data_IF_597388057635
#
_entry.id   IF_597388057635
#
_cell.length_a   1.000
_cell.length_b   1.000
_cell.length_c   1.000
_cell.angle_alpha   90.00
_cell.angle_beta   90.00
_cell.angle_gamma   90.00
#
_symmetry.space_group_name_H-M   'P 1'
#
loop_
_entity.id
_entity.type
_entity.pdbx_description
1 polymer ?
#
# COMPACT_ATOMS: atom_id res chain seq x y z
N UNK A 1 27.88 40.70 26.55
CA UNK A 1 27.21 39.09 27.83
C UNK A 1 25.80 39.16 27.81
N UNK A 2 25.12 38.58 26.93
CA UNK A 2 23.48 38.20 26.86
C UNK A 2 23.54 36.52 26.38
N UNK A 3 23.16 35.73 27.12
CA UNK A 3 22.64 34.49 27.24
C UNK A 3 21.55 34.91 26.62
N UNK A 4 20.73 34.11 25.88
CA UNK A 4 19.66 33.53 25.34
C UNK A 4 19.31 32.28 24.60
N UNK A 5 19.30 31.16 25.37
CA UNK A 5 18.87 30.12 24.41
C UNK A 5 17.46 30.10 23.80
N UNK A 6 17.17 29.67 22.64
CA UNK A 6 16.04 29.27 21.94
C UNK A 6 16.52 27.63 21.94
N UNK A 7 16.01 27.25 22.90
CA UNK A 7 15.20 25.56 22.97
C UNK A 7 13.73 25.63 22.50
N UNK A 8 13.53 25.59 21.20
CA UNK A 8 11.71 25.96 20.99
C UNK A 8 11.07 24.38 21.53
N UNK A 9 11.05 24.44 22.92
CA UNK A 9 9.38 23.54 23.41
C UNK A 9 8.44 24.14 22.62
N UNK A 10 7.65 23.31 22.13
CA UNK A 10 6.25 23.17 22.15
C UNK A 10 5.38 22.37 22.26
N UNK A 11 4.98 23.34 23.42
CA UNK A 11 4.16 22.37 24.19
C UNK A 11 2.48 22.50 23.22
N UNK A 12 2.09 21.20 22.56
CA UNK A 12 0.91 21.41 22.48
C UNK A 12 0.49 20.32 22.79
N UNK A 13 -0.63 21.31 23.87
CA UNK A 13 -1.99 20.51 24.38
C UNK A 13 -3.09 20.67 23.16
N UNK A 14 -3.29 19.16 22.66
CA UNK A 14 -4.22 18.46 21.67
C UNK A 14 -4.98 17.26 21.81
N UNK A 15 -6.02 18.10 22.30
CA UNK A 15 -7.19 17.04 22.78
C UNK A 15 -6.95 15.50 21.11
N UNK A 16 -6.76 14.77 21.63
CA UNK A 16 -6.10 13.39 20.34
C UNK A 16 -7.76 12.84 20.54
N UNK A 17 -8.54 13.01 19.63
CA UNK A 17 -8.81 11.98 18.65
C UNK A 17 -8.76 10.36 18.05
N UNK A 18 -9.50 9.60 19.72
CA UNK A 18 -8.93 8.23 19.77
C UNK A 18 -8.95 7.51 18.42
N UNK A 19 -8.16 7.44 17.66
CA UNK A 19 -8.08 5.89 17.19
C UNK A 19 -7.77 4.95 17.61
N UNK A 20 -8.78 4.14 18.09
CA UNK A 20 -8.22 2.68 19.07
C UNK A 20 -8.39 1.71 18.21
N UNK A 21 -7.28 1.77 17.12
CA UNK A 21 -6.56 0.50 17.27
C UNK A 21 -5.82 0.13 18.28
N UNK A 22 -6.15 -1.16 19.48
CA UNK A 22 -5.12 -1.16 20.25
C UNK A 22 -3.52 -1.14 19.63
N UNK A 23 -2.85 -0.50 19.79
CA UNK A 23 -1.21 -0.06 19.63
C UNK A 23 -0.60 -0.42 20.57
N UNK A 24 0.20 -1.30 19.89
CA UNK A 24 1.11 -2.15 21.13
C UNK A 24 2.16 -1.13 21.92
N UNK A 25 2.21 -0.83 22.94
CA UNK A 25 3.64 -0.36 23.46
C UNK A 25 5.04 -1.19 23.92
N UNK A 26 6.23 -0.98 23.31
CA UNK A 26 7.05 -2.17 22.99
C UNK A 26 8.23 -0.93 23.46
N UNK A 27 9.12 -1.63 23.97
CA UNK A 27 10.08 -1.03 24.83
C UNK A 27 11.25 -1.17 23.33
N UNK A 28 11.77 -0.69 23.33
CA UNK A 28 12.78 0.23 22.32
C UNK A 28 13.86 1.10 22.33
N UNK A 29 14.27 1.49 21.18
CA UNK A 29 15.51 2.22 21.43
C UNK A 29 15.92 2.81 20.07
N UNK A 30 15.55 4.12 19.71
CA UNK A 30 15.55 5.25 18.54
C UNK A 30 16.64 5.50 18.73
N UNK A 31 18.25 5.36 17.78
CA UNK A 31 19.45 5.70 17.72
C UNK A 31 19.20 6.99 16.62
N UNK A 32 19.56 8.50 16.58
CA UNK A 32 19.54 9.41 15.92
C UNK A 32 21.23 9.42 14.96
N UNK A 33 21.31 10.38 13.96
CA UNK A 33 22.38 10.22 12.91
C UNK A 33 23.19 11.33 13.59
N UNK A 34 23.39 11.85 14.99
CA UNK A 34 23.92 13.26 15.31
C UNK A 34 24.32 11.94 16.59
N UNK A 35 23.92 10.53 17.14
CA UNK A 35 24.44 9.88 18.17
C UNK A 35 23.28 9.91 19.24
N UNK A 36 22.24 10.89 19.42
CA UNK A 36 21.46 10.84 20.09
C UNK A 36 20.84 9.39 20.63
N UNK A 37 20.19 9.15 21.16
CA UNK A 37 19.37 7.99 22.05
C UNK A 37 18.37 8.53 22.45
N UNK A 38 17.09 7.78 22.35
CA UNK A 38 15.83 7.92 22.83
C UNK A 38 15.96 6.19 23.35
N UNK A 39 15.13 6.17 24.69
CA UNK A 39 14.82 5.10 25.09
C UNK A 39 13.58 4.75 25.63
N UNK A 40 12.91 3.56 25.54
CA UNK A 40 11.53 3.75 26.69
C UNK A 40 10.35 2.48 25.66
N UNK A 41 9.34 2.83 26.07
CA UNK A 41 7.92 2.17 25.36
C UNK A 41 7.42 2.57 23.89
N UNK A 42 7.74 2.35 22.95
CA UNK A 42 7.37 3.14 21.53
C UNK A 42 5.97 2.57 20.87
N UNK A 43 4.95 3.22 20.59
CA UNK A 43 3.94 3.13 20.23
C UNK A 43 3.91 2.65 19.06
N UNK A 44 4.17 1.71 18.07
CA UNK A 44 4.05 1.37 16.67
C UNK A 44 2.60 1.01 16.27
N UNK A 45 2.59 1.70 14.59
CA UNK A 45 1.63 1.10 14.05
C UNK A 45 1.83 -0.54 13.67
N UNK A 46 0.35 -1.14 13.28
CA UNK A 46 0.39 -2.68 12.88
C UNK A 46 0.88 -3.03 12.13
N UNK A 47 0.81 -1.70 11.04
CA UNK A 47 1.40 -1.65 9.42
C UNK A 47 2.51 -0.65 9.12
N UNK A 48 3.28 -1.30 8.50
CA UNK A 48 4.05 0.18 7.76
C UNK A 48 4.03 -0.08 6.92
N UNK A 49 3.79 1.04 5.44
CA UNK A 49 3.87 1.04 4.43
C UNK A 49 5.04 1.72 3.56
N UNK A 50 5.54 0.81 2.71
CA UNK A 50 6.68 1.09 2.17
C UNK A 50 6.73 0.79 0.82
N UNK A 51 7.30 1.96 -0.09
CA UNK A 51 7.58 2.14 -1.19
C UNK A 51 8.45 1.65 -1.84
N UNK A 52 8.34 0.12 -2.69
CA UNK A 52 9.96 -0.05 -3.29
C UNK A 52 9.53 0.12 -4.90
N UNK A 53 9.79 1.02 -5.30
CA UNK A 53 10.06 0.91 -6.83
C UNK A 53 8.16 1.60 -7.59
N UNK A 54 7.56 0.11 -7.53
CA UNK A 54 6.37 0.77 -7.87
C UNK A 54 5.29 0.13 -7.26
N UNK A 55 5.96 -0.51 -6.00
CA UNK A 55 4.99 -1.13 -5.35
C UNK A 55 4.84 -0.62 -3.80
N UNK A 56 3.37 -0.75 -3.29
CA UNK A 56 3.32 -0.49 -2.23
C UNK A 56 3.57 -1.76 -1.18
N UNK A 57 4.21 -2.24 -0.05
CA UNK A 57 4.19 -3.27 0.68
C UNK A 57 3.81 -2.61 1.93
N UNK A 58 2.83 -3.67 2.40
CA UNK A 58 2.66 -3.62 3.65
C UNK A 58 3.23 -4.56 4.93
N UNK A 59 4.27 -4.11 5.70
CA UNK A 59 4.87 -4.91 6.85
C UNK A 59 4.30 -4.28 7.99
N UNK A 60 3.87 -6.15 8.36
CA UNK A 60 3.64 -5.93 10.07
C UNK A 60 4.52 -5.30 11.08
N UNK A 61 4.54 -4.57 11.69
CA UNK A 61 5.48 -4.63 12.75
C UNK A 61 5.85 -5.62 14.05
N UNK A 62 5.17 -6.73 14.15
CA UNK A 62 5.18 -7.90 14.78
C UNK A 62 6.23 -8.60 14.58
N UNK A 63 6.98 -8.76 13.41
CA UNK A 63 7.86 -9.14 12.68
C UNK A 63 9.28 -8.30 12.36
N UNK A 64 8.85 -7.71 12.56
CA UNK A 64 10.41 -6.38 12.65
C UNK A 64 11.54 -6.65 14.01
N UNK A 65 12.39 -6.46 13.95
CA UNK A 65 13.14 -6.67 14.76
C UNK A 65 14.00 -5.38 14.87
N UNK A 66 14.21 -4.75 13.65
CA UNK A 66 15.10 -3.41 13.36
C UNK A 66 14.91 -2.73 12.06
N UNK A 67 14.50 -1.84 12.21
CA UNK A 67 14.50 -0.20 11.16
C UNK A 67 15.74 0.53 10.80
N UNK A 68 16.56 0.44 9.99
CA UNK A 68 17.50 1.26 9.45
C UNK A 68 17.06 2.45 8.36
N UNK A 69 18.03 3.18 8.70
CA UNK A 69 17.84 4.27 7.72
C UNK A 69 18.91 5.08 7.22
N UNK A 70 19.01 4.90 6.04
CA UNK A 70 20.40 5.24 5.21
C UNK A 70 20.32 6.69 4.16
N UNK A 71 21.04 7.49 4.17
CA UNK A 71 20.97 8.42 3.40
C UNK A 71 20.95 7.80 1.84
N UNK A 72 20.22 8.02 0.87
CA UNK A 72 20.21 8.09 -0.44
C UNK A 72 20.76 9.19 -1.23
N UNK A 73 19.92 9.62 -0.70
CA UNK A 73 20.39 11.43 -1.50
C UNK A 73 20.43 12.60 -1.26
N UNK A 74 21.52 13.75 -1.25
CA UNK A 74 21.68 15.20 -0.49
C UNK A 74 21.44 15.64 -1.75
N UNK A 75 20.65 16.99 -1.18
CA UNK A 75 20.34 18.26 -2.68
C UNK A 75 20.20 19.41 -1.92
N UNK A 76 21.14 20.05 -2.20
CA UNK A 76 20.67 21.51 -1.58
C UNK A 76 19.76 22.44 -2.62
N UNK A 77 18.18 22.36 -1.78
CA UNK A 77 17.57 23.05 -2.13
C UNK A 77 17.24 24.66 -1.95
N UNK A 78 16.36 25.69 -2.73
CA UNK A 78 16.38 27.10 -2.60
C UNK A 78 14.67 27.24 -2.86
N UNK A 79 13.99 27.64 -2.16
CA UNK A 79 12.57 27.51 -2.45
C UNK A 79 12.03 28.75 -3.28
N UNK A 80 11.14 28.63 -4.24
CA UNK A 80 10.86 29.05 -5.14
C UNK A 80 9.57 29.30 -5.30
N UNK A 81 8.69 30.45 -5.97
CA UNK A 81 7.47 30.43 -6.24
C UNK A 81 7.55 30.91 -7.95
N UNK A 82 6.25 30.91 -8.28
CA UNK A 82 5.37 31.46 -9.45
C UNK A 82 5.13 32.52 -9.66
N UNK A 83 5.85 33.70 -10.02
CA UNK A 83 4.98 34.80 -10.60
C UNK A 83 3.94 35.01 -10.63
N UNK A 84 3.76 34.33 -12.18
CA UNK A 84 2.24 34.04 -12.91
C UNK A 84 1.96 32.51 -12.76
N UNK A 85 0.78 32.13 -12.43
CA UNK A 85 0.16 30.93 -12.27
C UNK A 85 -0.04 30.34 -13.51
N UNK A 86 0.30 29.06 -13.75
CA UNK A 86 0.52 28.64 -14.90
C UNK A 86 1.45 28.95 -16.39
N UNK A 87 2.22 29.59 -16.00
CA UNK A 87 3.82 29.82 -16.60
C UNK A 87 4.94 28.99 -15.92
N UNK A 88 6.01 28.67 -16.47
CA UNK A 88 6.92 27.63 -16.09
C UNK A 88 8.01 28.31 -15.30
N UNK A 89 7.98 29.38 -15.87
CA UNK A 89 8.66 30.29 -15.01
C UNK A 89 9.13 30.10 -13.76
N UNK A 90 10.01 29.65 -13.08
CA UNK A 90 10.36 29.79 -11.29
C UNK A 90 11.19 31.11 -10.98
N UNK A 91 10.79 31.78 -10.19
CA UNK A 91 11.75 32.55 -9.30
C UNK A 91 11.69 32.18 -8.19
N UNK A 92 13.66 32.40 -7.72
CA UNK A 92 14.28 31.66 -6.81
C UNK A 92 14.16 32.52 -5.46
N UNK A 93 13.72 32.17 -4.05
CA UNK A 93 13.71 32.73 -3.13
C UNK A 93 14.27 32.38 -1.61
N UNK A 94 14.73 32.84 -1.18
CA UNK A 94 15.34 32.52 -0.03
C UNK A 94 16.62 32.03 0.42
N UNK A 95 17.39 31.65 0.78
CA UNK A 95 18.97 30.92 0.78
C UNK A 95 18.65 29.47 0.81
N UNK A 96 19.72 28.54 0.34
CA UNK A 96 19.95 27.19 0.09
C UNK A 96 19.55 26.64 1.49
N UNK A 97 18.71 25.33 1.65
CA UNK A 97 18.59 24.36 2.60
C UNK A 97 19.00 23.09 2.13
N UNK A 98 19.75 22.47 3.15
CA UNK A 98 20.16 20.95 2.91
C UNK A 98 18.49 19.95 2.58
N UNK A 99 18.53 19.08 1.80
CA UNK A 99 17.43 18.10 1.54
C UNK A 99 18.30 16.93 1.86
N UNK A 100 18.05 16.28 2.67
CA UNK A 100 18.28 14.56 2.34
C UNK A 100 17.07 14.02 2.00
N UNK A 101 17.45 12.78 1.38
CA UNK A 101 16.42 11.12 0.90
C UNK A 101 16.88 9.97 1.87
N UNK A 102 16.08 9.88 2.35
CA UNK A 102 16.41 8.37 3.14
C UNK A 102 15.74 6.62 2.20
N UNK A 103 16.39 6.22 2.63
CA UNK A 103 15.75 4.74 2.20
C UNK A 103 16.01 4.31 3.87
N UNK A 104 14.88 3.20 3.79
CA UNK A 104 14.34 2.52 4.89
C UNK A 104 14.76 1.15 4.82
N UNK A 105 15.19 0.57 5.87
CA UNK A 105 15.23 -1.20 5.37
C UNK A 105 14.85 -1.65 6.98
N UNK A 106 14.35 -2.75 6.52
CA UNK A 106 13.62 -3.46 7.63
C UNK A 106 13.69 -5.34 7.71
N UNK A 107 14.29 -5.09 8.89
CA UNK A 107 15.02 -6.29 9.29
C UNK A 107 14.06 -6.93 10.10
N UNK A 108 14.04 -8.19 9.95
CA UNK A 108 12.76 -9.17 10.54
C UNK A 108 13.67 -10.31 11.58
N UNK A 109 12.91 -10.60 12.26
CA UNK A 109 13.44 -11.42 13.12
C UNK A 109 13.76 -13.22 12.39
N UNK A 110 13.75 -13.32 11.37
CA UNK A 110 13.85 -14.44 10.75
C UNK A 110 15.53 -14.14 9.44
N UNK A 111 15.91 -13.09 9.94
CA UNK A 111 17.09 -12.49 9.17
C UNK A 111 16.73 -11.86 7.68
N UNK A 112 15.76 -11.88 7.16
CA UNK A 112 15.29 -11.64 6.09
C UNK A 112 15.30 -10.21 6.30
N UNK A 113 15.43 -9.28 4.80
CA UNK A 113 15.13 -7.67 4.64
C UNK A 113 13.97 -7.50 3.66
N UNK A 114 13.34 -6.05 3.88
CA UNK A 114 12.52 -5.19 2.78
C UNK A 114 13.18 -4.24 3.46
N UNK A 115 13.34 -2.83 1.97
CA UNK A 115 13.50 -2.15 1.99
C UNK A 115 12.73 -1.05 1.40
N UNK A 116 12.83 0.33 1.08
CA UNK A 116 12.44 1.32 0.02
C UNK A 116 12.02 2.48 0.86
N UNK A 117 11.25 3.48 0.47
CA UNK A 117 10.34 5.08 1.09
C UNK A 117 9.39 4.18 1.96
N UNK A 118 9.56 4.53 3.01
CA UNK A 118 8.43 4.54 4.44
C UNK A 118 7.61 5.76 4.19
N UNK A 119 6.32 5.38 4.23
CA UNK A 119 5.56 6.67 4.29
C UNK A 119 5.47 7.34 5.24
N UNK A 120 4.95 8.48 5.53
CA UNK A 120 4.67 9.23 6.66
C UNK A 120 4.41 8.64 8.48
N UNK A 121 5.45 8.36 8.68
CA UNK A 121 5.20 7.22 10.02
C UNK A 121 5.17 7.77 11.30
N UNK A 122 4.00 8.26 12.42
CA UNK A 122 4.29 9.08 13.69
C UNK A 122 4.22 7.82 14.55
N UNK A 123 6.12 7.88 15.27
CA UNK A 123 6.21 6.94 16.35
C UNK A 123 5.87 8.06 17.86
N UNK A 124 5.20 6.86 18.61
CA UNK A 124 5.41 7.72 20.27
C UNK A 124 6.35 7.12 20.81
N UNK A 125 6.89 7.85 21.83
CA UNK A 125 7.98 6.96 22.67
C UNK A 125 7.75 7.77 24.01
N UNK A 126 7.23 6.76 24.86
CA UNK A 126 6.74 6.97 26.53
C UNK A 126 7.93 6.48 27.12
N UNK A 127 8.67 7.18 27.74
CA UNK A 127 9.55 7.17 29.08
C UNK A 127 9.16 7.79 30.72
N UNK A 128 8.94 7.15 31.29
CA UNK A 128 8.31 7.73 32.49
C UNK A 128 7.09 8.37 32.48
N UNK A 129 6.81 9.44 32.46
CA UNK A 129 5.76 10.40 32.67
C UNK A 129 5.87 11.26 31.28
N UNK A 130 6.94 11.49 30.32
CA UNK A 130 7.21 12.34 29.35
C UNK A 130 6.62 11.28 27.75
N UNK A 131 6.05 11.66 26.95
CA UNK A 131 5.57 11.23 25.81
C UNK A 131 6.51 12.29 24.58
N UNK A 132 7.12 11.75 23.68
CA UNK A 132 7.79 12.18 22.70
C UNK A 132 7.45 11.53 21.55
N UNK A 133 7.33 12.65 20.41
CA UNK A 133 6.51 12.07 19.13
C UNK A 133 7.79 12.54 18.43
N UNK A 134 8.17 11.15 17.50
CA UNK A 134 8.84 11.21 16.13
C UNK A 134 8.02 10.73 15.13
N UNK A 135 8.44 11.78 14.04
CA UNK A 135 7.66 11.31 12.45
C UNK A 135 8.60 10.66 11.64
N UNK A 136 8.63 9.52 11.16
CA UNK A 136 9.65 9.04 10.41
C UNK A 136 9.20 9.55 8.91
N UNK A 137 10.15 10.33 7.72
CA UNK A 137 10.05 11.22 6.54
C UNK A 137 10.76 10.48 6.05
N UNK A 138 10.64 9.81 4.94
CA UNK A 138 11.32 9.37 3.74
C UNK A 138 12.28 10.68 3.07
N UNK A 139 11.91 11.90 3.35
CA UNK A 139 12.53 13.17 2.84
C UNK A 139 12.74 14.28 4.05
N UNK A 140 13.45 14.65 4.46
CA UNK A 140 13.92 15.78 5.47
C UNK A 140 14.13 16.74 5.04
N UNK A 141 14.26 18.14 5.61
CA UNK A 141 14.53 19.65 5.37
C UNK A 141 15.11 19.98 6.58
N UNK A 142 16.56 20.22 6.50
CA UNK A 142 17.01 21.41 7.37
C UNK A 142 16.60 23.15 7.57
N UNK A 143 16.93 23.69 7.84
CA UNK A 143 16.94 25.48 7.91
C UNK A 143 17.78 26.01 6.81
N UNK A 144 17.79 26.99 6.55
CA UNK A 144 17.99 28.05 5.22
C UNK A 144 19.39 28.12 6.08
N UNK A 145 20.56 28.52 5.13
CA UNK A 145 22.00 28.44 5.25
C UNK A 145 23.06 27.33 6.20
N UNK A 146 21.92 26.04 6.25
CA UNK A 146 22.41 25.36 7.12
C UNK A 146 23.04 24.54 6.40
N UNK A 147 23.66 22.82 6.39
CA UNK A 147 24.50 21.98 5.99
C UNK A 147 23.63 20.85 6.17
N UNK A 148 24.18 19.69 5.36
CA UNK A 148 23.36 18.28 5.79
C UNK A 148 23.58 17.73 6.84
N UNK A 149 25.21 18.22 7.50
CA UNK A 149 25.06 17.62 9.01
C UNK A 149 24.23 17.96 9.82
N UNK A 150 23.62 19.11 9.94
CA UNK A 150 22.65 19.89 10.76
C UNK A 150 21.42 18.72 10.83
N UNK A 151 20.82 18.07 9.67
CA UNK A 151 19.36 17.49 9.62
C UNK A 151 19.86 15.77 10.17
N UNK A 152 19.11 16.56 11.40
CA UNK A 152 19.40 15.04 12.56
C UNK A 152 18.05 14.02 11.86
N UNK A 153 18.27 12.99 11.60
CA UNK A 153 17.38 11.99 11.04
C UNK A 153 17.56 10.68 12.24
N UNK A 154 16.35 9.64 12.33
CA UNK A 154 16.52 8.35 12.92
C UNK A 154 17.25 7.70 11.72
N UNK A 155 18.49 6.80 12.41
CA UNK A 155 19.23 6.37 12.07
C UNK A 155 19.16 4.92 12.10
N UNK A 156 18.70 4.67 13.00
CA UNK A 156 18.10 3.20 13.71
C UNK A 156 17.19 3.36 14.95
N UNK A 157 16.35 2.10 14.75
CA UNK A 157 15.14 1.64 15.42
C UNK A 157 15.00 0.28 15.64
N UNK A 158 15.78 -0.03 17.06
CA UNK A 158 15.81 -1.18 17.92
C UNK A 158 14.32 -2.06 18.56
N UNK A 159 13.44 -2.96 18.27
CA UNK A 159 12.52 -3.24 19.20
C UNK A 159 13.03 -4.46 19.99
N UNK A 160 12.53 -4.04 21.26
CA UNK A 160 13.14 -5.04 21.66
C UNK A 160 11.67 -5.62 23.14
N UNK A 161 11.44 -6.58 21.40
CA UNK A 161 10.54 -7.98 21.75
C UNK A 161 11.33 -8.75 21.66
N UNK A 162 11.49 -9.76 22.41
CA UNK A 162 11.83 -11.63 22.31
C UNK A 162 11.05 -11.82 21.17
N UNK A 163 11.92 -12.59 20.12
CA UNK A 163 11.83 -13.01 18.64
C UNK A 163 10.32 -14.03 19.29
N UNK A 164 9.28 -13.86 18.24
CA UNK A 164 7.76 -14.25 18.14
C UNK A 164 8.22 -15.92 18.23
N UNK A 165 7.30 -16.54 19.27
CA UNK A 165 7.42 -18.13 19.33
C UNK A 165 6.79 -18.03 17.97
N UNK A 166 7.44 -19.18 17.42
CA UNK A 166 7.15 -19.75 15.94
C UNK A 166 5.61 -19.98 16.13
N UNK A 167 4.93 -19.01 15.59
CA UNK A 167 3.50 -19.67 15.54
C UNK A 167 2.84 -20.48 14.11
N UNK A 168 2.75 -21.30 14.27
CA UNK A 168 2.31 -22.29 12.74
C UNK A 168 1.55 -21.18 11.86
N UNK A 169 2.23 -20.39 10.48
CA UNK A 169 1.67 -19.40 9.76
C UNK A 169 1.10 -20.26 8.64
N UNK A 170 -0.24 -20.29 8.75
CA UNK A 170 -0.75 -21.31 7.97
C UNK A 170 -0.87 -20.43 6.36
N UNK A 171 -0.20 -21.59 5.55
CA UNK A 171 0.86 -21.10 4.08
C UNK A 171 -0.25 -21.36 3.19
N UNK A 172 -0.48 -20.39 2.49
CA UNK A 172 -1.74 -20.41 1.38
C UNK A 172 -0.71 -20.40 0.23
N UNK A 173 -1.18 -21.39 -0.23
CA UNK A 173 -0.97 -22.28 -1.91
C UNK A 173 -1.78 -22.50 -2.79
N UNK A 174 -1.58 -22.00 -4.23
CA UNK A 174 -2.32 -22.31 -5.39
C UNK A 174 -1.82 -23.90 -6.08
N UNK A 175 -2.79 -24.42 -6.25
CA UNK A 175 -1.93 -26.49 -7.11
C UNK A 175 -0.97 -25.90 -8.07
N UNK A 176 -0.12 -27.27 -8.37
CA UNK A 176 0.43 -27.32 -9.28
C UNK A 176 -0.43 -27.52 -10.91
N UNK A 177 -1.81 -27.87 -10.02
CA UNK A 177 -2.37 -28.20 -11.81
C UNK A 177 -3.04 -27.19 -12.50
N UNK A 178 -2.56 -25.48 -11.82
CA UNK A 178 -3.14 -24.25 -12.65
C UNK A 178 -1.48 -24.03 -12.67
N UNK A 179 -0.55 -25.00 -13.51
CA UNK A 179 0.78 -24.00 -14.54
C UNK A 179 0.98 -24.85 -15.30
N UNK A 180 1.63 -24.19 -16.37
CA UNK A 180 1.90 -22.81 -15.94
C UNK A 180 0.99 -21.89 -16.51
N UNK A 181 0.51 -20.72 -15.49
CA UNK A 181 -0.66 -19.72 -15.82
C UNK A 181 0.18 -18.79 -15.04
N UNK A 182 -0.39 -17.46 -15.52
CA UNK A 182 -0.31 -15.70 -14.78
C UNK A 182 -1.06 -15.75 -13.75
N UNK A 183 -0.76 -15.44 -12.69
CA UNK A 183 -1.29 -15.50 -11.35
C UNK A 183 -1.32 -13.98 -10.48
N UNK A 184 -2.39 -13.45 -9.93
CA UNK A 184 -2.70 -12.06 -9.67
C UNK A 184 -3.55 -11.77 -9.08
N UNK A 185 -3.12 -11.10 -7.78
CA UNK A 185 -3.68 -11.16 -6.53
C UNK A 185 -3.96 -9.44 -6.28
N UNK A 186 -5.54 -9.03 -5.40
CA UNK A 186 -5.51 -7.53 -5.32
C UNK A 186 -5.94 -7.82 -3.68
N UNK A 187 -4.91 -6.90 -2.97
CA UNK A 187 -5.93 -6.79 -1.65
C UNK A 187 -6.84 -6.18 -1.20
N UNK A 188 -7.81 -6.49 -0.43
CA UNK A 188 -8.90 -6.13 -0.12
C UNK A 188 -8.59 -4.58 1.15
N UNK A 189 -7.34 -4.51 1.35
CA UNK A 189 -7.55 -3.35 1.98
C UNK A 189 -6.98 -2.17 1.50
N UNK A 190 -5.55 -2.22 0.94
CA UNK A 190 -4.95 -1.04 0.39
C UNK A 190 -5.28 -0.92 -1.32
N UNK A 191 -5.75 -2.03 -1.85
CA UNK A 191 -6.57 -2.75 -3.28
C UNK A 191 -5.16 -2.58 -4.24
N UNK A 192 -4.22 -2.72 -3.64
CA UNK A 192 -2.82 -2.96 -4.29
C UNK A 192 -2.85 -4.45 -5.13
N UNK A 193 -2.41 -4.41 -6.13
CA UNK A 193 -1.92 -5.79 -7.35
C UNK A 193 -0.80 -6.28 -7.35
N UNK A 194 -0.77 -7.42 -7.18
CA UNK A 194 0.86 -8.51 -6.96
C UNK A 194 0.30 -9.74 -7.80
N UNK A 195 1.61 -9.42 -8.56
CA UNK A 195 1.81 -10.74 -9.32
C UNK A 195 2.23 -11.97 -8.67
N UNK A 196 2.15 -12.88 -8.81
CA UNK A 196 2.64 -13.75 -8.20
C UNK A 196 3.93 -14.54 -8.97
N UNK A 197 5.33 -14.94 -8.68
CA UNK A 197 6.66 -15.44 -8.73
C UNK A 197 5.61 -17.09 -9.11
N UNK A 198 6.05 -17.56 -9.74
CA UNK A 198 5.94 -19.02 -9.87
C UNK A 198 7.43 -19.94 -9.10
N UNK A 199 7.39 -20.62 -8.01
CA UNK A 199 8.31 -21.53 -7.76
C UNK A 199 8.52 -22.73 -8.69
N UNK A 200 9.14 -23.51 -8.63
CA UNK A 200 9.29 -24.84 -9.38
C UNK A 200 8.39 -26.15 -9.09
N UNK A 201 7.54 -25.54 -7.64
CA UNK A 201 6.28 -26.50 -7.24
C UNK A 201 4.84 -25.47 -7.14
N UNK A 202 4.60 -24.84 -6.90
CA UNK A 202 3.78 -23.44 -6.73
C UNK A 202 3.76 -22.34 -6.60
N UNK A 203 2.42 -21.62 -6.48
CA UNK A 203 2.95 -19.94 -6.00
C UNK A 203 2.65 -19.69 -4.96
N UNK A 204 3.47 -19.10 -4.31
CA UNK A 204 3.49 -18.70 -2.62
C UNK A 204 2.49 -17.49 -2.68
N UNK A 205 1.74 -17.50 -1.86
CA UNK A 205 0.96 -15.92 -1.48
C UNK A 205 1.92 -15.44 -0.51
N UNK A 206 2.09 -14.57 -1.10
CA UNK A 206 2.97 -13.42 0.09
C UNK A 206 2.13 -13.16 1.31
N UNK A 207 2.30 -13.12 2.46
CA UNK A 207 1.86 -13.46 3.94
C UNK A 207 1.19 -12.06 4.15
N UNK A 208 1.36 -10.56 4.01
CA UNK A 208 1.24 -9.36 3.67
C UNK A 208 -0.47 -9.51 3.10
N UNK A 209 -0.87 -10.68 1.85
CA UNK A 209 -2.04 -10.65 1.22
C UNK A 209 -2.95 -11.16 2.21
N UNK A 210 -2.47 -12.39 2.87
CA UNK A 210 -3.19 -13.71 3.96
C UNK A 210 -4.06 -12.84 4.73
N UNK A 211 -3.13 -11.89 5.77
CA UNK A 211 -3.93 -11.20 6.95
C UNK A 211 -4.80 -10.08 6.61
N UNK A 212 -4.00 -9.21 5.42
CA UNK A 212 -5.52 -8.27 5.11
C UNK A 212 -6.75 -8.67 3.63
N UNK A 213 -6.90 -10.04 3.71
CA UNK A 213 -7.28 -10.83 2.42
C UNK A 213 -7.70 -10.10 1.19
N UNK A 214 -7.65 -11.00 0.49
CA UNK A 214 -7.40 -10.72 -1.45
C UNK A 214 -8.47 -11.23 -2.01
N UNK A 215 -8.34 -10.98 -3.56
CA UNK A 215 -9.05 -11.79 -4.50
C UNK A 215 -7.79 -12.17 -5.41
N UNK A 216 -7.88 -13.06 -6.22
CA UNK A 216 -7.46 -14.01 -6.81
C UNK A 216 -7.89 -13.91 -8.29
N UNK A 217 -7.45 -14.37 -8.72
CA UNK A 217 -7.41 -14.44 -10.53
C UNK A 217 -6.29 -15.32 -11.16
N UNK A 218 -7.00 -16.07 -11.62
CA UNK A 218 -5.48 -17.08 -12.56
C UNK A 218 -5.92 -17.08 -14.08
N UNK A 219 -5.10 -16.25 -14.82
CA UNK A 219 -5.05 -16.27 -16.20
C UNK A 219 -4.11 -17.60 -16.91
N UNK A 220 -5.09 -18.66 -17.76
CA UNK A 220 -5.22 -20.38 -18.38
C UNK A 220 -5.36 -19.90 -20.26
N UNK A 221 -4.36 -19.37 -20.64
CA UNK A 221 -4.38 -18.88 -21.73
C UNK A 221 -5.83 -17.91 -22.27
N UNK A 222 -6.84 -18.02 -22.80
CA UNK A 222 -8.24 -17.25 -23.07
C UNK A 222 -8.86 -17.68 -22.04
N UNK A 223 -8.86 -18.12 -21.14
CA UNK A 223 -9.66 -18.35 -19.72
C UNK A 223 -9.44 -17.67 -18.39
N UNK A 224 -10.05 -16.51 -17.53
CA UNK A 224 -9.74 -16.83 -16.15
C UNK A 224 -10.57 -16.92 -15.12
N UNK A 225 -9.59 -17.98 -14.29
CA UNK A 225 -10.65 -18.16 -13.12
C UNK A 225 -10.67 -16.97 -12.22
N UNK A 226 -11.41 -16.51 -11.51
CA UNK A 226 -11.10 -15.91 -10.39
C UNK A 226 -12.33 -16.48 -9.22
N UNK A 227 -10.96 -16.38 -8.28
CA UNK A 227 -11.49 -16.84 -6.65
C UNK A 227 -12.29 -15.34 -6.25
N UNK A 228 -13.98 -15.47 -6.20
CA UNK A 228 -14.44 -14.65 -5.44
C UNK A 228 -15.69 -14.90 -4.25
N UNK A 229 -15.49 -14.08 -3.67
CA UNK A 229 -16.47 -14.64 -2.04
C UNK A 229 -18.08 -14.53 -2.57
N UNK A 230 -19.13 -15.02 -1.79
CA UNK A 230 -19.96 -15.80 -1.82
C UNK A 230 -20.47 -13.83 -2.68
N UNK A 231 -21.58 -14.84 -3.69
CA UNK A 231 -22.41 -13.69 -4.31
C UNK A 231 -22.98 -12.59 -3.55
N UNK A 232 -23.21 -11.80 -4.04
CA UNK A 232 -23.69 -10.83 -3.58
C UNK A 232 -25.46 -10.80 -3.79
N UNK A 233 -26.21 -10.00 -2.80
CA UNK A 233 -27.76 -10.25 -2.55
C UNK A 233 -28.17 -9.80 -3.96
N UNK A 234 -29.36 -9.67 -4.66
CA UNK A 234 -29.90 -9.27 -5.38
C UNK A 234 -30.25 -7.82 -5.82
N UNK A 235 -30.40 -7.39 -4.48
CA UNK A 235 -30.78 -6.10 -4.23
C UNK A 235 -28.90 -4.78 -4.52
N UNK A 236 -27.81 -5.18 -4.02
CA UNK A 236 -26.34 -5.18 -4.28
C UNK A 236 -26.60 -5.02 -5.48
N UNK A 237 -26.75 -5.96 -6.03
CA UNK A 237 -26.68 -6.24 -7.76
C UNK A 237 -27.27 -5.50 -8.49
N UNK A 238 -28.17 -5.14 -8.23
CA UNK A 238 -29.05 -3.87 -8.73
C UNK A 238 -29.05 -2.40 -8.46
N UNK A 239 -28.29 -2.37 -7.08
CA UNK A 239 -27.75 -1.09 -7.23
C UNK A 239 -25.93 -0.78 -7.73
N UNK A 240 -25.68 -1.80 -8.06
CA UNK A 240 -24.36 -1.59 -8.69
C UNK A 240 -24.54 -1.35 -10.42
N UNK A 241 -25.43 -2.60 -11.07
CA UNK A 241 -26.01 -2.47 -11.83
C UNK A 241 -26.18 -0.86 -12.70
N UNK A 242 -27.21 -0.28 -11.84
CA UNK A 242 -27.75 1.02 -12.05
C UNK A 242 -26.61 2.50 -11.73
N UNK A 243 -25.46 2.17 -11.00
CA UNK A 243 -24.50 3.02 -10.90
C UNK A 243 -23.56 3.15 -11.95
N UNK A 244 -23.02 1.91 -12.41
CA UNK A 244 -22.00 1.73 -13.39
C UNK A 244 -22.47 2.40 -15.10
N UNK A 245 -23.01 2.79 -15.46
CA UNK A 245 -23.45 3.93 -16.54
C UNK A 245 -22.80 5.52 -15.99
N UNK A 246 -23.20 5.91 -14.93
CA UNK A 246 -22.87 6.94 -14.00
C UNK A 246 -20.83 6.87 -13.93
N UNK A 247 -20.25 5.90 -13.88
CA UNK A 247 -19.10 6.33 -14.54
C UNK A 247 -18.46 6.67 -15.49
N UNK A 248 -18.23 7.64 -15.85
CA UNK A 248 -17.55 7.81 -16.86
C UNK A 248 -15.94 7.08 -17.26
N UNK A 249 -15.73 6.53 -17.90
CA UNK A 249 -14.51 5.73 -18.53
C UNK A 249 -14.45 5.63 -20.05
N UNK A 250 -13.18 5.32 -20.59
CA UNK A 250 -12.05 4.73 -21.67
C UNK A 250 -13.28 4.13 -22.18
N UNK A 251 -13.43 3.05 -21.56
CA UNK A 251 -14.56 1.53 -22.18
C UNK A 251 -15.96 1.64 -21.94
N UNK A 252 -16.86 1.36 -23.21
CA UNK A 252 -17.79 1.83 -23.54
C UNK A 252 -19.09 0.28 -23.64
N UNK A 253 -18.31 -0.57 -23.50
CA UNK A 253 -18.80 -1.69 -22.83
C UNK A 253 -18.24 -2.27 -21.04
N UNK A 254 -19.02 -2.11 -20.69
CA UNK A 254 -19.36 -2.59 -19.20
C UNK A 254 -20.18 -3.45 -18.82
N UNK A 255 -19.49 -4.86 -18.83
CA UNK A 255 -20.18 -6.32 -18.62
C UNK A 255 -20.06 -6.45 -16.40
N UNK A 256 -21.10 -5.93 -15.73
CA UNK A 256 -21.35 -6.74 -14.04
C UNK A 256 -20.69 -7.66 -14.28
N UNK A 257 -20.12 -9.10 -13.85
CA UNK A 257 -19.74 -10.21 -13.82
C UNK A 257 -20.52 -10.52 -12.57
N UNK A 258 -20.22 -10.40 -11.14
CA UNK A 258 -20.57 -10.61 -9.62
C UNK A 258 -19.86 -9.26 -8.55
N UNK A 259 -21.15 -9.51 -7.70
CA UNK A 259 -21.21 -8.30 -6.58
C UNK A 259 -20.94 -8.84 -5.61
N UNK A 260 -20.02 -8.42 -4.57
CA UNK A 260 -19.39 -8.54 -3.20
C UNK A 260 -19.53 -7.60 -2.32
N UNK A 261 -20.40 -7.85 -1.16
CA UNK A 261 -19.90 -6.93 0.26
C UNK A 261 -19.68 -7.28 1.41
N UNK A 262 -18.19 -6.85 1.75
CA UNK A 262 -17.39 -7.04 2.88
C UNK A 262 -18.06 -6.37 4.40
N UNK A 263 -18.29 -5.42 4.08
CA UNK A 263 -18.91 -4.28 4.84
C UNK A 263 -20.41 -3.84 4.96
N UNK A 264 -21.42 -3.01 5.76
CA UNK A 264 -22.36 -2.40 5.39
C UNK A 264 -21.89 -1.05 4.55
N UNK A 265 -21.16 -0.55 4.48
CA UNK A 265 -20.82 0.64 3.41
C UNK A 265 -19.83 0.19 1.92
N UNK A 266 -19.09 -0.73 1.94
CA UNK A 266 -18.49 -1.51 1.10
C UNK A 266 -18.73 -2.45 0.23
N UNK A 267 -18.74 -2.07 -0.79
CA UNK A 267 -19.07 -3.08 -2.21
C UNK A 267 -18.12 -3.32 -3.04
N UNK A 268 -17.96 -4.65 -3.57
CA UNK A 268 -16.70 -4.73 -4.23
C UNK A 268 -17.84 -5.21 -5.36
N UNK A 269 -17.43 -4.87 -6.84
CA UNK A 269 -17.72 -5.16 -8.40
C UNK A 269 -16.61 -5.97 -9.04
N UNK A 270 -17.03 -7.41 -9.46
CA UNK A 270 -15.56 -7.63 -10.59
C UNK A 270 -16.37 -7.51 -12.09
N UNK A 271 -15.63 -6.89 -12.67
CA UNK A 271 -16.22 -6.41 -14.22
C UNK A 271 -15.14 -6.69 -15.12
N UNK A 272 -15.82 -6.89 -16.79
CA UNK A 272 -15.14 -7.33 -17.54
C UNK A 272 -15.31 -5.96 -18.45
N UNK A 273 -14.50 -5.09 -18.68
CA UNK A 273 -14.74 -3.98 -19.40
C UNK A 273 -13.60 -4.18 -20.93
N UNK A 274 -14.55 -3.87 -22.17
CA UNK A 274 -13.90 -3.83 -23.14
C UNK A 274 -14.43 -1.93 -24.10
N UNK A 275 -13.38 -1.88 -24.79
CA UNK A 275 -13.58 -0.83 -26.00
C UNK A 275 -13.84 -1.51 -27.55
N UNK A 276 -15.00 -1.02 -27.60
CA UNK A 276 -15.56 -1.21 -29.21
C UNK A 276 -15.56 -0.17 -30.01
N UNK A 277 -15.65 0.83 -29.88
CA UNK A 277 -15.71 1.87 -30.45
C UNK A 277 -13.93 2.33 -31.22
N UNK A 278 -13.96 3.12 -31.78
CA UNK A 278 -12.58 2.92 -32.61
C UNK A 278 -11.33 3.38 -31.49
N UNK A 279 -10.46 3.21 -31.78
CA UNK A 279 -9.11 3.72 -30.70
C UNK A 279 -8.36 4.02 -31.79
N UNK A 280 -7.56 4.87 -31.29
CA UNK A 280 -6.01 5.60 -31.88
C UNK A 280 -4.68 4.91 -32.43
N UNK A 281 -5.03 3.24 -32.21
CA UNK A 281 -4.40 2.20 -32.22
C UNK A 281 -4.06 2.25 -33.73
N UNK A 282 -3.29 2.10 -34.29
CA UNK A 282 -3.29 2.16 -35.99
C UNK A 282 -2.67 0.47 -35.91
N UNK A 283 -3.16 -0.97 -35.28
CA UNK A 283 -2.71 -2.14 -34.99
C UNK A 283 -4.02 -3.48 -35.55
N UNK A 284 -3.51 -4.32 -35.80
CA UNK A 284 -4.91 -5.08 -35.82
C UNK A 284 -5.44 -5.51 -34.72
N UNK A 285 -4.33 -5.36 -34.07
CA UNK A 285 -4.58 -5.68 -32.35
C UNK A 285 -5.30 -3.63 -31.77
N UNK A 286 -6.48 -3.45 -31.95
CA UNK A 286 -6.50 -2.51 -31.36
C UNK A 286 -8.33 -2.52 -30.35
N UNK A 287 -8.25 -2.68 -30.05
CA UNK A 287 -9.74 -3.42 -29.06
C UNK A 287 -9.51 -3.82 -27.34
N UNK A 288 -8.89 -2.80 -26.79
CA UNK A 288 -8.62 -2.96 -25.50
C UNK A 288 -9.45 -3.65 -24.55
N UNK A 289 -9.11 -4.44 -23.43
CA UNK A 289 -9.83 -4.92 -22.49
C UNK A 289 -9.39 -5.29 -21.21
N UNK A 290 -10.56 -5.33 -20.25
CA UNK A 290 -9.82 -5.50 -18.80
C UNK A 290 -10.58 -6.31 -18.06
N UNK A 291 -9.60 -7.29 -17.29
CA UNK A 291 -11.03 -7.52 -15.68
C UNK A 291 -10.83 -6.68 -14.57
N UNK A 292 -11.33 -6.09 -14.07
CA UNK A 292 -11.05 -5.11 -13.06
C UNK A 292 -12.14 -6.14 -11.82
N UNK A 293 -11.63 -5.38 -10.55
CA UNK A 293 -12.65 -4.61 -10.20
C UNK A 293 -12.61 -3.30 -9.31
N UNK A 294 -14.08 -2.99 -9.11
CA UNK A 294 -14.14 -2.25 -8.63
C UNK A 294 -14.48 -1.63 -7.50
N UNK A 295 -14.15 -0.57 -6.26
CA UNK A 295 -14.61 -0.33 -4.75
C UNK A 295 -15.67 0.62 -5.17
N UNK A 296 -16.81 0.24 -4.58
CA UNK A 296 -17.96 1.08 -4.06
C UNK A 296 -17.96 1.40 -2.29
N UNK A 297 -18.11 2.79 -2.66
CA UNK A 297 -18.64 2.98 -1.11
C UNK A 297 -20.18 3.61 -1.26
N UNK A 298 -20.61 2.61 -0.43
CA UNK A 298 -22.29 3.05 -0.59
C UNK A 298 -22.62 4.10 0.84
N UNK A 299 -23.03 5.22 0.38
CA UNK A 299 -23.55 6.32 1.26
C UNK A 299 -24.95 6.14 1.63
N UNK A 300 -25.04 5.96 3.04
CA UNK A 300 -26.59 5.31 3.48
C UNK A 300 -27.46 6.47 3.54
N UNK A 301 -26.79 7.70 4.40
CA UNK A 301 -28.11 8.79 3.86
C UNK A 301 -28.43 9.41 2.52
N UNK A 302 -27.39 9.14 1.31
CA UNK A 302 -27.98 9.47 0.46
C UNK A 302 -28.19 8.87 -0.31
N UNK A 303 -28.19 7.19 -0.05
CA UNK A 303 -28.73 5.84 -0.62
C UNK A 303 -27.82 5.85 -1.98
N UNK A 304 -26.15 6.60 -2.10
CA UNK A 304 -26.16 6.49 -3.27
C UNK A 304 -24.92 5.55 -3.34
N UNK A 305 -24.13 4.94 -4.20
CA UNK A 305 -22.86 4.35 -4.96
C UNK A 305 -22.23 5.90 -5.30
N UNK A 306 -20.92 5.64 -5.01
CA UNK A 306 -19.64 6.45 -5.35
C UNK A 306 -18.88 5.62 -5.32
N UNK A 307 -18.15 5.53 -6.66
CA UNK A 307 -16.95 4.68 -7.02
C UNK A 307 -15.65 5.25 -6.25
N UNK A 308 -15.21 4.66 -5.36
CA UNK A 308 -13.80 4.85 -5.02
C UNK A 308 -12.49 4.69 -4.94
N UNK A 309 -12.76 3.50 -5.68
CA UNK A 309 -11.47 2.57 -6.31
C UNK A 309 -10.88 2.01 -7.72
N UNK A 310 -10.44 2.20 -8.37
CA UNK A 310 -10.19 0.71 -9.41
C UNK A 310 -9.17 0.07 -9.29
N UNK A 311 -9.17 -1.23 -9.65
CA UNK A 311 -8.04 -2.35 -9.75
C UNK A 311 -7.94 -3.27 -10.99
N UNK A 312 -7.22 -3.23 -12.00
CA UNK A 312 -7.32 -4.76 -12.54
C UNK A 312 -6.43 -5.64 -12.52
N UNK A 313 -6.98 -7.10 -12.80
CA UNK A 313 -6.12 -8.52 -12.45
C UNK A 313 -5.48 -8.31 -13.77
N UNK A 314 -6.52 -8.59 -14.85
CA UNK A 314 -5.58 -8.84 -16.31
C UNK A 314 -6.18 -7.83 -17.16
N UNK A 315 -5.32 -7.17 -17.92
CA UNK A 315 -5.70 -6.48 -19.33
C UNK A 315 -4.93 -7.24 -20.89
N UNK A 316 -5.38 -6.83 -21.68
CA UNK A 316 -5.07 -7.27 -23.36
C UNK A 316 -6.00 -6.43 -24.19
N UNK A 317 -5.34 -6.36 -25.81
CA UNK A 317 -5.40 -6.03 -26.46
C UNK A 317 -6.00 -7.05 -27.74
N UNK A 318 -7.42 -7.24 -27.87
CA UNK A 318 -7.82 -8.02 -28.69
C UNK A 318 -7.86 -7.24 -30.73
N UNK A 319 -7.80 -8.51 -31.51
CA UNK A 319 -8.10 -8.23 -32.90
C UNK A 319 -9.94 -8.20 -32.98
N UNK A 320 -9.91 -7.70 -34.30
CA UNK A 320 -11.68 -7.30 -34.62
C UNK A 320 -12.30 -8.57 -34.33
N UNK A 321 -11.63 -9.81 -34.79
CA UNK A 321 -12.58 -11.12 -34.13
C UNK A 321 -12.17 -11.75 -33.03
N UNK A 322 -11.35 -11.31 -32.54
CA UNK A 322 -10.74 -12.22 -31.06
C UNK A 322 -11.73 -11.51 -29.78
N UNK A 323 -12.33 -12.88 -29.19
CA UNK A 323 -13.13 -12.78 -28.53
C UNK A 323 -12.43 -12.31 -26.96
N UNK A 324 -13.31 -11.28 -25.72
CA UNK A 324 -12.14 -11.49 -24.72
C UNK A 324 -12.51 -12.68 -23.65
N UNK A 325 -11.55 -12.86 -22.98
CA UNK A 325 -11.42 -13.72 -22.20
C UNK A 325 -12.42 -14.43 -21.11
N UNK A 326 -13.40 -15.98 -21.85
CA UNK A 326 -13.72 -16.41 -20.86
C UNK A 326 -13.89 -16.22 -19.36
N UNK A 327 -14.66 -15.68 -18.38
CA UNK A 327 -13.98 -15.04 -16.86
C UNK A 327 -15.30 -16.64 -16.21
N UNK A 328 -14.66 -17.29 -15.51
CA UNK A 328 -15.40 -17.77 -14.47
C UNK A 328 -15.42 -17.68 -13.14
N UNK A 329 -15.95 -17.91 -11.97
CA UNK A 329 -15.73 -17.36 -11.15
C UNK A 329 -16.17 -18.88 -10.04
N UNK A 330 -15.25 -18.84 -8.89
CA UNK A 330 -14.79 -19.97 -7.94
C UNK A 330 -15.12 -19.72 -6.94
N UNK A 331 -15.38 -20.45 -5.58
CA UNK A 331 -15.15 -20.30 -4.32
C UNK A 331 -13.98 -20.70 -4.06
N UNK A 332 -13.16 -21.45 -4.22
CA UNK A 332 -12.38 -21.57 -3.37
C UNK A 332 -11.00 -22.23 -4.41
N UNK A 333 -10.19 -21.12 -4.82
CA UNK A 333 -8.61 -21.68 -5.44
C UNK A 333 -7.60 -21.98 -4.63
N UNK A 334 -7.84 -21.88 -3.53
CA UNK A 334 -6.54 -21.93 -2.61
C UNK A 334 -6.44 -23.51 -1.63
N UNK A 335 -5.27 -23.88 -1.93
CA UNK A 335 -4.91 -25.19 -0.74
C UNK A 335 -4.52 -24.33 0.74
N UNK A 336 -5.37 -24.44 1.69
CA UNK A 336 -4.73 -23.92 2.86
C UNK A 336 -3.60 -25.39 3.28
N UNK A 337 -2.69 -25.23 3.56
CA UNK A 337 -1.22 -25.94 4.09
C UNK A 337 -1.13 -25.40 5.30
N UNK A 338 -0.73 -26.12 6.61
CA UNK A 338 -0.26 -26.11 7.37
C UNK A 338 1.54 -26.40 7.63
N UNK A 339 2.37 -25.22 7.38
CA UNK A 339 3.72 -25.66 7.36
C UNK A 339 4.28 -25.57 9.22
N UNK A 340 4.02 -26.72 9.75
CA UNK A 340 5.38 -26.81 10.58
C UNK A 340 6.24 -26.60 10.02
N UNK A 341 7.00 -25.93 10.75
CA UNK A 341 8.59 -25.69 10.26
C UNK A 341 9.38 -26.64 11.10
N UNK A 342 10.16 -27.54 10.58
CA UNK A 342 11.38 -27.99 11.35
C UNK A 342 12.08 -27.13 12.61
#
# INVERSE_FOLDING_TARGET
MFLSKNTIFVFLCLFGILFQGKTENIDGTIEFSDGTKWQGKIQFPKIFKVHDKNQLQSISSEKIQEIQFSVEKKEMTQAFWFPEPGKPTQEKSGSPYPVIHLRSFFVFWDGSQKQGHLYTTVLYLTKEEQTKKLILFYKMRGKEKENWESVVYPKKIIIGKTKPTDVPQSSHSIEKTYLPCDVCLVSKQNFARCMLKQTEENFSVPEEYQQEGFFLAIQKQNRILVQWEKKGDKKTTILVQSAIPFVSDFFDDKKLLEVFQSKEDTIYSLMLLQRKSKTTLDAEKKYPWRMEIWRWKYDLDENRLMLASRQYFFRGILSKNEEAPCIQIEEDLLKKSFKEKP
#
